data_IF_392806339517
#
_entry.id   IF_392806339517
#
_cell.length_a   1.000
_cell.length_b   1.000
_cell.length_c   1.000
_cell.angle_alpha   90.00
_cell.angle_beta   90.00
_cell.angle_gamma   90.00
#
_symmetry.space_group_name_H-M   'P 1'
#
loop_
_entity.id
_entity.type
_entity.pdbx_description
1 polymer ?
#
# COMPACT_ATOMS: atom_id res chain seq x y z
N UNK A 1 -0.53 -0.05 -19.06
CA UNK A 1 0.07 -0.87 -18.09
C UNK A 1 0.52 0.10 -16.89
N UNK A 2 0.17 -0.77 -15.56
CA UNK A 2 0.77 -0.03 -14.93
C UNK A 2 2.16 -0.02 -14.47
N UNK A 3 2.59 0.52 -12.84
CA UNK A 3 3.69 0.46 -12.47
C UNK A 3 4.02 -0.79 -12.10
N UNK A 4 5.67 -1.12 -11.93
CA UNK A 4 5.94 -2.56 -11.02
C UNK A 4 5.68 -2.26 -9.47
N UNK A 5 5.56 -3.10 -9.15
CA UNK A 5 5.51 -3.49 -7.66
C UNK A 5 6.89 -3.97 -7.03
N UNK A 6 7.35 -3.24 -6.19
CA UNK A 6 8.61 -4.04 -5.09
C UNK A 6 8.17 -3.90 -3.95
N UNK A 7 8.24 -4.95 -3.16
CA UNK A 7 8.16 -4.75 -1.71
C UNK A 7 9.47 -4.58 -1.06
N UNK A 8 9.55 -4.01 0.04
CA UNK A 8 10.37 -3.70 1.43
C UNK A 8 10.44 -4.07 2.77
N UNK A 9 11.32 -4.64 2.99
CA UNK A 9 11.49 -5.32 4.09
C UNK A 9 9.97 -6.62 4.63
N UNK A 10 9.67 -5.54 5.40
CA UNK A 10 8.60 -6.20 6.38
C UNK A 10 7.14 -6.12 5.88
N UNK A 11 6.97 -5.28 4.33
CA UNK A 11 6.06 -5.70 3.66
C UNK A 11 5.64 -6.95 2.96
N UNK A 12 6.31 -7.50 2.67
CA UNK A 12 6.00 -9.19 2.18
C UNK A 12 6.19 -9.68 3.09
N UNK A 13 6.37 -9.82 4.15
CA UNK A 13 5.98 -10.53 5.43
C UNK A 13 4.67 -10.35 5.93
N UNK A 14 4.28 -9.20 6.42
CA UNK A 14 2.72 -8.66 6.48
C UNK A 14 1.76 -9.43 5.36
N UNK A 15 2.04 -9.13 4.20
CA UNK A 15 1.58 -9.76 2.87
C UNK A 15 1.68 -10.71 2.86
N UNK A 16 2.40 -11.83 3.28
CA UNK A 16 2.27 -13.53 3.79
C UNK A 16 1.97 -13.18 4.69
N UNK A 17 0.94 -12.75 5.52
CA UNK A 17 0.69 -13.08 7.06
C UNK A 17 -1.08 -12.75 6.35
N UNK A 18 -1.23 -11.87 5.82
CA UNK A 18 -2.29 -11.56 5.06
C UNK A 18 -3.39 -12.90 4.13
N UNK A 19 -2.20 -14.01 3.91
CA UNK A 19 -2.82 -14.91 3.24
C UNK A 19 -3.96 -15.94 3.75
N UNK A 20 -3.68 -15.75 4.78
CA UNK A 20 -4.39 -16.10 6.25
C UNK A 20 -6.17 -15.68 6.10
N UNK A 21 -6.39 -14.63 6.06
CA UNK A 21 -7.75 -13.64 5.72
C UNK A 21 -8.07 -13.70 4.00
N UNK A 22 -8.54 -14.07 3.67
CA UNK A 22 -9.00 -13.81 2.36
C UNK A 22 -9.54 -12.59 1.82
N UNK A 23 -11.00 -12.26 3.08
CA UNK A 23 -11.39 -10.79 3.04
C UNK A 23 -10.20 -9.34 2.37
N UNK A 24 -9.60 -9.90 3.59
CA UNK A 24 -8.71 -8.64 3.68
C UNK A 24 -7.37 -8.63 2.49
N UNK A 25 -6.97 -10.16 2.36
CA UNK A 25 -6.18 -10.08 1.36
C UNK A 25 -6.63 -9.80 -0.40
N UNK A 26 -8.06 -10.03 -0.67
CA UNK A 26 -8.60 -9.41 -1.53
C UNK A 26 -8.67 -7.95 -1.70
N UNK A 27 -8.69 -7.16 -0.38
CA UNK A 27 -8.75 -6.17 -0.12
C UNK A 27 -7.43 -4.86 -0.80
N UNK A 28 -6.31 -5.80 -0.20
CA UNK A 28 -5.13 -5.38 -0.40
C UNK A 28 -4.79 -5.62 -1.67
N UNK A 29 -5.21 -6.37 -2.91
CA UNK A 29 -4.76 -6.68 -3.83
C UNK A 29 -5.28 -5.89 -4.71
N UNK A 30 -6.72 -5.31 -4.37
CA UNK A 30 -7.67 -4.63 -5.32
C UNK A 30 -6.87 -3.17 -4.83
N UNK A 31 -6.46 -3.26 -3.90
CA UNK A 31 -5.67 -1.37 -3.50
C UNK A 31 -4.63 -1.14 -4.15
N UNK A 32 -3.64 -2.57 -4.46
CA UNK A 32 -2.51 -2.47 -5.27
C UNK A 32 -2.48 -2.48 -6.59
N UNK A 33 -3.46 -3.05 -6.97
CA UNK A 33 -3.97 -3.09 -8.44
C UNK A 33 -4.25 -1.21 -9.01
N UNK A 34 -4.95 -1.11 -7.75
CA UNK A 34 -5.31 0.69 -8.47
C UNK A 34 -4.30 1.77 -8.15
N UNK A 35 -3.32 1.22 -7.08
CA UNK A 35 -2.52 2.28 -6.93
C UNK A 35 -1.57 1.71 -8.50
N UNK A 36 -1.52 0.88 -8.95
CA UNK A 36 -0.49 0.67 -9.79
C UNK A 36 -0.91 1.73 -11.25
N UNK A 37 -2.15 1.46 -11.34
CA UNK A 37 -3.11 2.11 -12.28
C UNK A 37 -2.69 4.31 -11.96
N UNK A 38 -2.69 4.53 -10.95
CA UNK A 38 -2.55 5.64 -10.40
C UNK A 38 -2.31 6.06 -9.14
N UNK A 39 -1.27 6.11 -8.84
CA UNK A 39 -0.83 6.09 -7.35
C UNK A 39 -1.16 7.15 -6.01
N UNK A 40 -2.15 8.27 -6.80
CA UNK A 40 -2.23 9.17 -6.47
C UNK A 40 -3.63 9.72 -5.97
N UNK A 41 -4.78 8.75 -6.50
CA UNK A 41 -5.93 8.78 -6.55
C UNK A 41 -6.66 7.57 -6.64
N UNK A 42 -7.45 7.01 -6.05
CA UNK A 42 -8.75 5.95 -6.38
C UNK A 42 -8.85 5.75 -4.99
N UNK A 43 -9.44 4.22 -5.19
CA UNK A 43 -9.83 3.35 -4.35
C UNK A 43 -8.80 3.92 -2.53
N UNK A 44 -9.72 3.45 -1.58
CA UNK A 44 -8.68 3.03 -0.08
C UNK A 44 -8.38 4.71 0.21
N UNK A 45 -8.75 5.97 -0.48
CA UNK A 45 -8.80 7.45 0.07
C UNK A 45 -7.39 7.74 -0.12
N UNK A 46 -6.41 6.98 -0.90
CA UNK A 46 -5.09 7.37 -0.55
C UNK A 46 -4.53 9.22 -0.36
N UNK A 47 -3.31 9.07 0.43
CA UNK A 47 -3.40 10.31 0.84
C UNK A 47 -1.87 10.27 1.40
N UNK A 48 -1.27 11.71 1.13
CA UNK A 48 0.27 11.66 1.31
C UNK A 48 0.16 11.83 2.91
N UNK A 49 1.29 11.10 3.33
CA UNK A 49 1.78 11.26 4.87
C UNK A 49 2.69 12.82 4.56
N UNK A 50 2.73 13.48 6.44
CA UNK A 50 3.68 14.44 6.72
C UNK A 50 4.95 14.66 7.39
N UNK A 51 5.04 15.72 7.61
CA UNK A 51 6.55 15.74 7.79
C UNK A 51 7.36 15.05 7.61
N UNK A 52 7.67 13.86 8.69
CA UNK A 52 9.43 12.97 7.95
C UNK A 52 8.87 11.67 7.43
N UNK A 53 7.63 11.47 6.99
CA UNK A 53 7.14 10.66 6.11
C UNK A 53 6.72 11.82 4.63
N UNK A 54 6.84 12.34 4.58
CA UNK A 54 6.72 13.25 3.12
C UNK A 54 7.16 12.78 1.96
N UNK A 55 6.56 12.02 1.09
CA UNK A 55 6.80 11.26 -0.19
C UNK A 55 6.27 9.44 0.20
N UNK A 56 5.49 9.82 1.07
CA UNK A 56 4.84 8.45 1.34
C UNK A 56 3.92 8.86 1.13
N UNK A 57 3.06 7.60 0.81
CA UNK A 57 1.29 7.63 0.79
C UNK A 57 0.70 6.53 1.33
N UNK A 58 -0.53 6.41 1.99
CA UNK A 58 -0.81 5.47 2.13
C UNK A 58 -3.02 4.96 2.28
N UNK A 59 -3.08 4.32 1.78
CA UNK A 59 -4.19 3.50 1.76
C UNK A 59 -5.15 2.87 2.34
N UNK A 60 -6.01 2.99 2.67
CA UNK A 60 -6.86 2.65 4.03
C UNK A 60 -7.77 1.24 3.00
N UNK A 61 -6.76 0.23 4.22
CA UNK A 61 -7.16 -1.54 4.27
C UNK A 61 -8.54 -2.07 4.55
N UNK A 62 -8.33 -1.07 6.42
CA UNK A 62 -9.84 -1.75 7.10
C UNK A 62 -9.50 -0.54 8.38
N UNK A 63 -10.23 -0.18 9.01
CA UNK A 63 -10.07 0.95 10.22
C UNK A 63 -8.80 1.18 10.89
N UNK A 64 -7.91 -0.03 11.04
CA UNK A 64 -6.63 -0.23 11.54
C UNK A 64 -5.60 -0.36 11.19
N UNK A 65 -5.61 -0.80 9.31
CA UNK A 65 -4.34 -1.00 8.93
C UNK A 65 -4.47 -0.29 7.37
N UNK A 66 -3.08 -0.26 6.95
CA UNK A 66 -3.57 0.76 5.82
C UNK A 66 -2.06 0.05 4.81
N UNK A 67 -2.33 0.72 3.70
CA UNK A 67 -1.22 0.13 2.92
C UNK A 67 -0.14 1.28 2.47
N UNK A 68 0.88 1.28 2.99
CA UNK A 68 1.66 2.28 2.82
C UNK A 68 3.05 2.04 1.48
N UNK A 69 3.08 3.02 1.05
CA UNK A 69 4.21 3.14 -0.01
C UNK A 69 4.17 4.17 -0.73
N UNK A 70 5.24 4.20 -1.78
CA UNK A 70 5.82 5.58 -2.22
C UNK A 70 6.43 5.05 -3.82
N UNK A 71 6.24 6.00 -4.65
CA UNK A 71 6.61 5.85 -6.44
C UNK A 71 8.32 6.11 -6.11
N UNK A 72 8.62 5.96 -6.95
CA UNK A 72 10.05 5.39 -7.33
C UNK A 72 9.98 4.88 -9.04
N UNK A 73 9.92 6.16 -9.83
CA UNK A 73 9.49 5.93 -11.36
C UNK A 73 9.05 5.20 -11.70
N UNK A 74 8.96 4.31 -12.19
CA UNK A 74 7.72 3.13 -12.36
C UNK A 74 7.53 2.32 -11.50
N UNK A 75 7.92 2.22 -10.28
CA UNK A 75 7.82 1.39 -9.10
C UNK A 75 7.15 1.56 -8.37
N UNK A 76 5.96 1.09 -7.67
CA UNK A 76 5.31 1.36 -6.45
C UNK A 76 5.77 0.26 -5.75
N UNK A 77 6.83 0.90 -4.66
CA UNK A 77 7.36 -0.09 -3.47
C UNK A 77 6.52 0.06 -1.72
N UNK A 78 6.07 -0.90 -1.45
CA UNK A 78 4.60 -1.24 -0.43
C UNK A 78 6.33 -1.41 0.40
N UNK A 79 6.07 -0.10 1.91
CA UNK A 79 6.85 -0.29 2.61
C UNK A 79 6.19 -0.97 3.79
N UNK A 80 4.69 -0.88 3.81
CA UNK A 80 3.99 -1.61 4.98
C UNK A 80 2.33 -2.18 4.92
N UNK A 81 2.05 -3.48 4.81
CA UNK A 81 0.49 -3.27 5.07
C UNK A 81 -0.04 -3.81 6.03
N UNK A 82 0.17 -3.23 6.93
CA UNK A 82 -0.12 -4.02 8.39
C UNK A 82 -0.40 -2.92 9.05
N UNK A 83 -0.91 -2.30 10.06
CA UNK A 83 -0.98 -1.05 11.05
C UNK A 83 -0.93 0.12 10.32
N UNK A 84 -0.13 1.20 10.74
CA UNK A 84 -0.45 2.60 10.16
C UNK A 84 0.73 3.33 10.75
N UNK A 85 1.47 4.80 9.63
CA UNK A 85 2.07 5.17 10.08
C UNK A 85 1.90 6.64 10.59
N UNK A 86 2.18 7.24 11.74
CA UNK A 86 1.57 8.45 12.20
C UNK A 86 2.05 9.71 11.85
#
# INVERSE_FOLDING_TARGET
MGRGIQWDGDAWEDYCEWQKDKATLKRINALIKDARRDPFDGIGKPEPLKHDLTGLWSRRINDTDRLTYKVVGDMIVILACKGHYN
#
